data_IF_582835812858
#
_entry.id   IF_582835812858
#
_cell.length_a   1.000
_cell.length_b   1.000
_cell.length_c   1.000
_cell.angle_alpha   90.00
_cell.angle_beta   90.00
_cell.angle_gamma   90.00
#
_symmetry.space_group_name_H-M   'P 1'
#
loop_
_entity.id
_entity.type
_entity.pdbx_description
1 polymer ?
#
# COMPACT_ATOMS: atom_id res chain seq x y z
N UNK A 1 -8.58 -11.80 32.09
CA UNK A 1 -10.36 -11.40 31.75
C UNK A 1 -11.02 -10.45 30.67
N UNK A 2 -10.53 -9.40 30.44
CA UNK A 2 -11.10 -8.61 29.33
C UNK A 2 -10.40 -9.39 27.86
N UNK A 3 -9.42 -9.94 27.89
CA UNK A 3 -9.29 -10.42 26.68
C UNK A 3 -10.26 -12.01 25.93
N UNK A 4 -11.15 -12.24 27.22
CA UNK A 4 -11.77 -13.33 27.19
C UNK A 4 -13.22 -12.99 27.10
N UNK A 5 -13.58 -11.40 27.10
CA UNK A 5 -15.16 -11.58 26.83
C UNK A 5 -15.46 -11.34 25.22
N UNK A 6 -17.05 -11.99 25.82
CA UNK A 6 -17.65 -11.70 24.08
C UNK A 6 -18.05 -11.25 23.51
N UNK A 7 -17.81 -9.54 23.82
CA UNK A 7 -17.66 -8.62 22.94
C UNK A 7 -16.61 -8.07 22.66
N UNK A 8 -15.11 -8.51 22.85
CA UNK A 8 -13.77 -8.09 22.94
C UNK A 8 -13.73 -8.63 21.42
N UNK A 9 -13.73 -10.82 21.82
CA UNK A 9 -13.55 -11.31 20.67
C UNK A 9 -14.68 -10.97 19.45
N UNK A 10 -15.75 -10.76 19.45
CA UNK A 10 -16.60 -10.27 18.76
C UNK A 10 -15.79 -8.96 18.14
N UNK A 11 -15.55 -7.62 18.33
CA UNK A 11 -14.77 -7.13 17.83
C UNK A 11 -13.77 -7.28 17.34
N UNK A 12 -12.92 -8.17 17.48
CA UNK A 12 -11.48 -8.51 17.02
C UNK A 12 -12.01 -9.35 15.96
N UNK A 13 -13.14 -10.17 15.76
CA UNK A 13 -13.11 -11.06 14.99
C UNK A 13 -13.60 -9.96 13.38
N UNK A 14 -14.26 -9.25 14.08
CA UNK A 14 -15.03 -8.36 12.73
C UNK A 14 -14.06 -7.25 12.26
N UNK A 15 -13.34 -7.03 13.00
CA UNK A 15 -11.64 -6.13 12.52
C UNK A 15 -10.89 -6.75 11.76
N UNK A 16 -10.88 -8.27 12.18
CA UNK A 16 -10.16 -8.95 11.19
C UNK A 16 -10.53 -9.44 9.81
N UNK A 17 -12.04 -9.84 9.94
CA UNK A 17 -12.59 -9.94 8.86
C UNK A 17 -12.40 -8.28 7.61
N UNK A 18 -12.42 -7.48 8.62
CA UNK A 18 -12.10 -6.12 7.30
C UNK A 18 -11.43 -5.68 7.06
N UNK A 19 -10.09 -6.37 7.74
CA UNK A 19 -8.52 -6.03 7.21
C UNK A 19 -8.66 -7.15 6.27
N UNK A 20 -9.10 -8.14 6.33
CA UNK A 20 -9.06 -9.41 4.46
C UNK A 20 -9.57 -8.80 3.72
N UNK A 21 -10.93 -8.26 4.32
CA UNK A 21 -11.38 -6.90 2.76
C UNK A 21 -10.08 -6.11 1.92
N UNK A 22 -9.30 -5.55 3.02
CA UNK A 22 -8.85 -5.02 2.81
C UNK A 22 -7.19 -5.21 2.22
N UNK A 23 -7.19 -6.55 2.45
CA UNK A 23 -5.40 -7.07 2.47
C UNK A 23 -5.48 -7.92 1.18
N UNK A 24 -6.18 -7.27 0.22
CA UNK A 24 -5.69 -8.00 -1.23
C UNK A 24 -5.14 -6.82 -2.19
N UNK A 25 -4.84 -7.52 -3.49
CA UNK A 25 -3.49 -6.92 -4.10
C UNK A 25 -3.86 -5.42 -4.48
N UNK A 26 -4.65 -5.37 -5.28
CA UNK A 26 -5.04 -3.86 -5.43
C UNK A 26 -5.45 -2.84 -4.59
N UNK A 27 -6.10 -3.44 -3.35
CA UNK A 27 -6.04 -2.77 -2.28
C UNK A 27 -4.96 -1.63 -1.63
N UNK A 28 -3.92 -3.22 -1.78
CA UNK A 28 -2.35 -3.04 -1.11
C UNK A 28 -1.64 -1.71 -2.38
N UNK A 29 -1.65 -2.19 -3.43
CA UNK A 29 -1.18 -1.20 -4.31
C UNK A 29 -1.96 0.13 -4.64
N UNK A 30 -3.21 0.68 -4.24
CA UNK A 30 -3.80 1.54 -4.44
C UNK A 30 -3.69 2.27 -2.57
N UNK A 31 -2.94 1.66 -1.60
CA UNK A 31 -3.12 2.00 -0.64
C UNK A 31 -4.52 2.21 0.31
N UNK A 32 -5.17 1.73 -0.49
CA UNK A 32 -6.69 1.53 0.04
C UNK A 32 -7.05 0.57 1.40
N UNK A 33 -7.50 0.99 2.42
CA UNK A 33 -7.63 0.35 4.25
C UNK A 33 -8.84 0.13 4.08
N UNK A 34 -8.90 -0.09 5.81
CA UNK A 34 -10.00 0.23 6.75
C UNK A 34 -10.55 1.35 6.64
N UNK A 35 -10.01 2.51 7.02
CA UNK A 35 -10.47 3.73 6.93
C UNK A 35 -11.56 4.18 5.87
N UNK A 36 -11.60 3.02 4.73
CA UNK A 36 -12.47 3.43 3.72
C UNK A 36 -13.92 3.17 4.02
N UNK A 37 -14.05 1.52 4.99
CA UNK A 37 -15.34 1.36 5.70
C UNK A 37 -15.56 2.26 6.69
N UNK A 38 -14.55 3.06 7.37
CA UNK A 38 -15.28 3.69 8.92
C UNK A 38 -16.24 4.83 8.27
N UNK A 39 -16.98 4.81 9.46
CA UNK A 39 -18.57 5.37 9.25
C UNK A 39 -18.42 6.52 9.91
N UNK A 40 -18.54 7.87 9.96
CA UNK A 40 -19.36 8.67 10.53
C UNK A 40 -20.57 9.03 9.95
N UNK A 41 -21.25 9.52 11.12
CA UNK A 41 -22.32 9.96 10.96
C UNK A 41 -22.32 11.47 10.46
N UNK A 42 -23.39 11.90 9.53
CA UNK A 42 -23.14 12.56 8.41
C UNK A 42 -24.52 13.59 8.72
N UNK A 43 -24.57 14.67 9.42
CA UNK A 43 -25.60 15.41 10.21
C UNK A 43 -26.63 15.74 8.56
N UNK A 44 -26.01 16.11 7.33
CA UNK A 44 -26.72 16.27 6.38
C UNK A 44 -27.31 15.18 5.75
N UNK A 45 -27.00 13.87 5.85
CA UNK A 45 -27.60 12.79 4.91
C UNK A 45 -28.63 12.23 5.94
N UNK A 46 -28.53 12.86 7.53
CA UNK A 46 -29.09 12.06 8.74
C UNK A 46 -28.88 10.45 8.61
N UNK A 47 -27.51 10.15 8.11
CA UNK A 47 -27.05 8.60 8.27
C UNK A 47 -25.80 8.47 8.58
N UNK A 48 -25.10 7.00 8.58
CA UNK A 48 -23.81 7.13 9.06
C UNK A 48 -23.33 6.73 7.17
N UNK A 49 -21.93 7.38 7.06
CA UNK A 49 -21.42 7.28 5.61
C UNK A 49 -19.97 7.10 5.88
N UNK A 50 -18.97 5.72 4.89
CA UNK A 50 -17.86 6.39 4.96
C UNK A 50 -16.93 7.59 4.76
N UNK A 51 -15.97 7.61 5.61
CA UNK A 51 -15.10 8.86 5.64
C UNK A 51 -14.88 9.60 4.36
N UNK A 52 -14.36 8.52 3.37
CA UNK A 52 -13.96 8.62 2.32
C UNK A 52 -15.09 8.01 1.11
N UNK A 53 -16.04 8.41 1.35
CA UNK A 53 -17.50 8.24 0.57
C UNK A 53 -16.93 8.88 -0.75
N UNK A 54 -16.70 10.10 -0.83
CA UNK A 54 -16.03 10.73 -2.26
C UNK A 54 -14.91 10.21 -2.81
N UNK A 55 -14.25 9.38 -2.18
CA UNK A 55 -12.85 8.90 -2.87
C UNK A 55 -13.09 7.34 -3.22
N UNK A 56 -14.16 6.79 -2.55
CA UNK A 56 -14.47 5.62 -3.36
C UNK A 56 -14.65 5.09 -4.92
N UNK A 57 -15.84 6.04 -5.33
CA UNK A 57 -16.06 6.16 -6.58
C UNK A 57 -14.24 6.58 -7.28
N UNK A 58 -13.94 7.43 -7.48
CA UNK A 58 -12.69 7.91 -7.85
C UNK A 58 -11.25 6.89 -7.88
N UNK A 59 -11.29 5.89 -6.28
CA UNK A 59 -10.16 4.48 -6.46
C UNK A 59 -10.85 3.62 -7.03
N UNK A 60 -12.19 3.47 -7.49
CA UNK A 60 -12.16 2.68 -8.83
C UNK A 60 -12.44 2.85 -9.87
N UNK A 61 -11.80 3.67 -10.40
CA UNK A 61 -11.67 4.22 -11.92
C UNK A 61 -10.99 3.29 -12.23
N UNK A 62 -11.12 3.26 -13.39
CA UNK A 62 -9.97 1.80 -14.09
C UNK A 62 -8.83 3.03 -14.37
N UNK A 63 -8.74 3.39 -14.54
CA UNK A 63 -7.20 4.73 -14.56
C UNK A 63 -6.41 5.18 -13.18
N UNK A 64 -6.92 5.21 -12.39
CA UNK A 64 -6.60 5.03 -10.85
C UNK A 64 -6.22 3.72 -10.33
N UNK A 65 -6.67 2.64 -10.81
CA UNK A 65 -6.16 1.45 -10.48
C UNK A 65 -4.86 1.14 -11.47
N UNK A 66 -5.39 1.23 -12.53
CA UNK A 66 -4.02 1.04 -13.72
C UNK A 66 -2.61 1.89 -13.01
N UNK A 67 -2.75 3.21 -12.64
CA UNK A 67 -1.96 4.17 -11.79
C UNK A 67 -1.45 3.30 -10.68
N UNK A 68 -2.21 3.06 -9.76
CA UNK A 68 -1.94 2.28 -8.61
C UNK A 68 -1.10 1.14 -9.14
N UNK A 69 -1.46 0.63 -9.96
CA UNK A 69 -0.44 -0.89 -10.02
C UNK A 69 0.79 -0.63 -11.12
N UNK A 70 0.61 0.96 -11.89
CA UNK A 70 2.08 1.19 -12.47
C UNK A 70 3.18 1.47 -11.66
N UNK A 71 2.57 2.52 -10.52
CA UNK A 71 3.30 2.68 -8.99
C UNK A 71 4.11 1.52 -8.64
N UNK A 72 3.08 0.51 -8.10
CA UNK A 72 3.69 -0.76 -7.71
C UNK A 72 4.76 -1.44 -8.59
N UNK A 73 4.31 -1.41 -9.74
CA UNK A 73 5.36 -2.15 -10.97
C UNK A 73 6.69 -1.58 -10.68
N UNK A 74 6.76 0.00 -10.83
CA UNK A 74 8.14 0.79 -10.90
C UNK A 74 8.71 0.39 -9.25
N UNK A 75 8.09 0.55 -8.17
CA UNK A 75 8.89 -0.32 -6.86
C UNK A 75 9.22 -1.82 -6.68
N UNK A 76 8.81 -2.42 -7.70
CA UNK A 76 8.95 -3.80 -7.58
C UNK A 76 10.39 -4.02 -8.34
N UNK A 77 10.52 -2.65 -9.33
CA UNK A 77 11.76 -2.27 -10.06
C UNK A 77 12.72 -2.55 -9.62
N UNK A 78 12.72 -1.04 -8.68
CA UNK A 78 13.49 -0.56 -7.63
C UNK A 78 13.95 -1.16 -6.83
N UNK A 79 13.14 -2.23 -6.40
CA UNK A 79 13.49 -3.66 -5.56
C UNK A 79 14.56 -4.78 -5.99
N UNK A 80 14.15 -5.25 -7.71
CA UNK A 80 15.10 -5.63 -8.52
C UNK A 80 16.47 -5.09 -8.41
N UNK A 81 16.49 -3.65 -8.76
CA UNK A 81 17.95 -2.41 -9.23
C UNK A 81 18.47 -2.77 -8.08
N UNK A 82 18.11 -2.65 -6.82
CA UNK A 82 18.46 -2.66 -5.69
C UNK A 82 19.37 -3.67 -4.82
N UNK A 83 18.75 -5.14 -5.69
CA UNK A 83 19.33 -6.44 -5.39
C UNK A 83 20.10 -6.61 -6.84
N UNK A 84 19.79 -6.45 -7.84
CA UNK A 84 21.18 -6.22 -8.95
C UNK A 84 22.80 -5.35 -8.63
N UNK A 85 22.16 -4.22 -8.17
CA UNK A 85 23.81 -3.54 -7.80
C UNK A 85 24.22 -3.37 -6.59
N UNK A 86 23.79 -4.51 -5.74
CA UNK A 86 24.16 -4.55 -4.25
C UNK A 86 23.97 -3.53 -3.62
N UNK A 87 23.11 -2.93 -3.99
CA UNK A 87 22.97 -1.61 -2.86
C UNK A 87 22.73 -1.79 -1.78
N UNK A 88 23.28 -1.73 -0.62
CA UNK A 88 23.46 -2.58 0.67
C UNK A 88 22.67 -1.74 1.62
N UNK A 89 21.95 -0.34 1.71
CA UNK A 89 21.26 0.23 2.24
C UNK A 89 19.92 -0.18 1.78
N UNK A 90 19.53 0.21 0.26
CA UNK A 90 18.35 -0.64 0.16
C UNK A 90 17.98 -1.98 0.10
N UNK A 91 18.57 -3.19 0.10
CA UNK A 91 19.16 -4.46 0.90
C UNK A 91 18.63 -4.57 2.11
N UNK A 92 18.99 -3.55 2.98
CA UNK A 92 19.32 -3.78 4.47
C UNK A 92 17.30 -3.37 4.68
N UNK A 93 16.85 -2.43 4.10
CA UNK A 93 15.54 -2.07 3.82
C UNK A 93 14.48 -3.13 3.34
N UNK A 94 14.70 -4.14 2.64
CA UNK A 94 14.09 -5.34 1.86
C UNK A 94 13.06 -6.08 2.85
N UNK A 95 13.38 -6.04 4.16
CA UNK A 95 13.13 -7.47 5.22
C UNK A 95 11.55 -6.17 5.98
N UNK A 96 11.97 -5.36 5.73
CA UNK A 96 10.71 -4.55 6.64
C UNK A 96 9.69 -4.43 5.38
N UNK A 97 10.33 -3.82 3.96
CA UNK A 97 9.14 -4.22 3.31
C UNK A 97 8.48 -5.47 2.91
N UNK A 98 9.22 -6.35 3.13
CA UNK A 98 8.38 -7.53 3.07
C UNK A 98 7.42 -7.80 4.23
N UNK A 99 7.68 -7.47 5.20
CA UNK A 99 7.03 -7.76 6.94
C UNK A 99 6.01 -6.97 6.71
N UNK A 100 6.18 -5.54 6.42
CA UNK A 100 5.23 -4.65 6.32
C UNK A 100 4.29 -5.16 4.99
N UNK A 101 4.45 -5.28 4.00
CA UNK A 101 3.98 -5.98 2.66
C UNK A 101 2.93 -7.22 3.38
N UNK A 102 3.42 -8.10 3.83
CA UNK A 102 2.78 -9.40 4.20
C UNK A 102 1.66 -8.97 5.10
N UNK A 103 1.97 -8.43 6.05
CA UNK A 103 0.74 -7.56 6.92
C UNK A 103 -0.31 -7.39 6.42
N UNK A 104 -0.06 -6.18 5.60
CA UNK A 104 -0.98 -5.39 4.62
C UNK A 104 -1.61 -6.49 3.81
N UNK A 105 -1.03 -7.02 2.79
CA UNK A 105 -1.40 -7.68 2.03
C UNK A 105 -1.76 -8.95 2.96
N UNK A 106 -2.36 -9.61 3.74
CA UNK A 106 -2.35 -10.40 4.08
C UNK A 106 -4.17 -11.37 3.78
N UNK A 107 -4.44 -11.21 2.66
CA UNK A 107 -5.51 -11.97 1.68
C UNK A 107 -4.73 -12.48 0.49
N UNK A 108 -3.67 -12.48 0.10
CA UNK A 108 -3.09 -12.94 -0.96
C UNK A 108 -2.11 -14.37 -0.25
N UNK A 109 -2.24 -15.20 -1.15
CA UNK A 109 -1.34 -16.16 -0.81
C UNK A 109 0.43 -15.96 -1.01
N UNK A 110 1.05 -16.79 -0.33
CA UNK A 110 0.99 -17.44 0.74
C UNK A 110 1.21 -16.72 2.41
N UNK A 111 0.61 -15.32 2.35
CA UNK A 111 0.61 -14.35 3.46
C UNK A 111 -1.33 -15.47 4.08
N UNK A 112 -2.00 -15.42 3.41
CA UNK A 112 -3.35 -15.55 4.03
C UNK A 112 -3.39 -16.77 4.95
N UNK A 113 -2.29 -17.60 4.10
CA UNK A 113 -2.04 -19.14 4.82
C UNK A 113 -1.20 -18.80 6.28
N UNK A 114 -0.41 -18.25 6.15
CA UNK A 114 0.60 -17.93 7.05
C UNK A 114 -0.67 -17.27 8.38
N UNK A 115 -0.96 -16.09 8.27
CA UNK A 115 -1.97 -14.50 8.76
C UNK A 115 -2.77 -15.91 9.35
N UNK A 116 -3.60 -16.86 8.23
CA UNK A 116 -4.70 -17.47 8.70
C UNK A 116 -4.57 -18.29 10.36
N UNK A 117 -3.47 -19.23 9.81
CA UNK A 117 -2.03 -19.99 10.96
C UNK A 117 -1.77 -19.15 12.21
N UNK A 118 -1.12 -18.27 12.40
CA UNK A 118 -0.89 -17.60 13.68
C UNK A 118 -2.34 -17.15 14.25
N UNK A 119 -3.45 -16.84 13.43
CA UNK A 119 -4.37 -16.26 14.24
C UNK A 119 -5.21 -17.75 14.73
N UNK A 120 -5.14 -18.65 14.70
CA UNK A 120 -5.93 -20.43 15.41
C UNK A 120 -5.12 -20.37 16.31
N UNK A 121 -3.84 -20.09 16.13
CA UNK A 121 -2.65 -20.83 17.05
C UNK A 121 -2.06 -19.73 17.89
N UNK A 122 -1.66 -18.43 17.56
CA UNK A 122 -1.06 -17.74 18.64
C UNK A 122 -2.20 -16.96 19.28
N UNK A 123 -2.30 -17.09 20.34
CA UNK A 123 -3.28 -16.29 21.65
C UNK A 123 -3.10 -14.96 21.24
N UNK A 124 -3.43 -14.15 21.32
CA UNK A 124 -3.78 -12.59 21.41
C UNK A 124 -3.01 -12.13 19.60
N UNK A 125 -3.20 -13.13 18.62
CA UNK A 125 -2.20 -12.51 17.78
C UNK A 125 -3.59 -11.62 17.08
N UNK A 126 -4.82 -12.05 16.78
CA UNK A 126 -6.12 -11.26 16.26
C UNK A 126 -6.05 -9.70 17.44
N UNK A 127 -6.20 -9.79 18.98
CA UNK A 127 -6.52 -8.56 19.42
C UNK A 127 -4.47 -7.64 19.17
N UNK A 128 -3.67 -8.20 18.88
CA UNK A 128 -2.45 -7.11 18.51
C UNK A 128 -2.31 -7.05 17.24
N UNK A 129 -3.19 -7.46 16.61
CA UNK A 129 -2.65 -7.21 14.93
C UNK A 129 -4.61 -7.29 14.12
N UNK A 130 -5.35 -6.55 14.92
CA UNK A 130 -6.48 -6.50 14.38
C UNK A 130 -6.71 -5.41 13.48
N UNK A 131 -5.68 -4.67 13.29
CA UNK A 131 -5.52 -3.01 12.46
C UNK A 131 -3.82 -3.52 11.67
N UNK A 132 -4.00 -4.14 11.50
CA UNK A 132 -2.27 -4.53 10.48
C UNK A 132 -2.24 -3.03 9.65
N UNK A 133 -2.71 -2.07 9.03
CA UNK A 133 -2.31 -1.09 8.26
C UNK A 133 -1.76 0.08 9.74
N UNK A 134 -3.16 0.10 10.24
CA UNK A 134 -2.25 1.16 11.13
C UNK A 134 -0.88 0.82 11.76
N UNK A 135 -0.26 0.15 11.59
CA UNK A 135 1.00 -0.27 12.62
C UNK A 135 2.26 -0.63 11.27
N UNK A 136 1.66 -0.96 10.09
CA UNK A 136 2.44 -1.43 8.99
C UNK A 136 2.52 -0.19 7.51
N UNK A 137 1.20 0.39 8.00
CA UNK A 137 1.51 1.53 6.60
C UNK A 137 2.98 1.99 6.55
N UNK A 138 2.66 2.93 7.56
CA UNK A 138 4.10 4.20 7.46
C UNK A 138 5.55 3.29 6.93
N UNK A 139 5.79 2.03 7.37
CA UNK A 139 7.02 1.48 7.34
C UNK A 139 6.92 0.92 5.93
N UNK A 140 5.51 0.45 4.87
CA UNK A 140 5.54 -0.12 4.26
C UNK A 140 5.64 1.41 2.67
N UNK A 141 4.75 2.45 3.18
CA UNK A 141 5.05 3.80 2.75
C UNK A 141 6.74 3.94 2.25
N UNK A 142 7.15 4.27 3.42
CA UNK A 142 8.60 4.86 3.38
C UNK A 142 9.95 4.00 2.71
N UNK A 143 9.25 2.08 3.10
CA UNK A 143 9.62 1.64 1.64
C UNK A 143 9.81 1.51 0.30
N UNK A 144 8.45 1.97 -0.18
CA UNK A 144 7.84 2.36 -1.39
C UNK A 144 8.16 3.66 -1.75
N UNK A 145 8.50 4.79 -1.10
CA UNK A 145 9.30 5.54 -1.77
C UNK A 145 10.83 5.61 -1.72
N UNK A 146 11.06 4.79 -0.80
CA UNK A 146 12.91 4.87 -1.38
C UNK A 146 12.69 4.58 -2.51
N UNK A 147 12.20 2.60 -2.54
CA UNK A 147 12.25 1.67 -4.12
C UNK A 147 11.59 2.77 -5.24
N UNK A 148 11.10 3.69 -4.76
CA UNK A 148 10.23 4.12 -6.10
C UNK A 148 11.47 4.89 -6.63
N UNK A 149 11.61 5.78 -6.24
CA UNK A 149 13.20 7.10 -5.93
C UNK A 149 14.32 6.22 -6.67
N UNK A 150 14.61 5.26 -5.91
CA UNK A 150 15.91 4.29 -6.96
C UNK A 150 15.47 4.10 -8.26
N UNK A 151 13.92 3.43 -8.33
CA UNK A 151 13.79 3.05 -10.04
C UNK A 151 13.56 4.50 -10.68
N UNK A 152 13.49 5.14 -10.11
CA UNK A 152 13.21 7.07 -11.04
C UNK A 152 14.51 7.13 -11.50
N UNK A 153 15.99 6.90 -10.85
CA UNK A 153 16.45 7.55 -10.52
C UNK A 153 17.70 6.63 -11.83
N UNK A 154 17.23 5.41 -11.79
CA UNK A 154 17.53 4.53 -12.76
C UNK A 154 17.45 4.81 -14.28
N UNK A 155 15.73 5.14 -14.29
CA UNK A 155 15.24 5.46 -15.34
C UNK A 155 16.03 6.81 -16.23
N UNK A 156 15.61 7.26 -14.99
CA UNK A 156 16.68 8.64 -15.38
C UNK A 156 18.03 8.59 -15.85
N UNK A 157 18.77 7.64 -15.23
CA UNK A 157 20.11 7.51 -15.70
C UNK A 157 20.12 7.33 -16.95
N UNK A 158 19.37 5.96 -17.21
CA UNK A 158 19.32 5.18 -18.17
C UNK A 158 18.80 6.13 -19.74
N UNK A 159 17.69 7.12 -19.70
CA UNK A 159 17.53 8.16 -20.46
C UNK A 159 18.31 9.29 -20.78
N UNK A 160 18.81 9.61 -20.07
CA UNK A 160 20.32 10.14 -19.65
C UNK A 160 21.79 10.17 -20.91
N UNK A 161 21.69 9.06 -20.46
CA UNK A 161 22.79 7.63 -21.57
C UNK A 161 22.46 7.85 -22.94
N UNK A 162 21.16 7.86 -23.59
CA UNK A 162 20.68 7.50 -24.60
C UNK A 162 20.43 8.42 -25.31
N UNK A 163 19.73 9.81 -24.84
CA UNK A 163 18.67 10.54 -25.07
C UNK A 163 19.96 11.85 -25.54
N UNK A 164 19.73 12.89 -26.91
CA UNK A 164 20.44 13.57 -27.15
C UNK A 164 19.92 15.04 -26.09
N UNK A 165 21.05 16.05 -26.12
CA UNK A 165 20.61 17.14 -25.37
C UNK A 165 19.14 17.60 -25.37
N UNK A 166 18.57 17.83 -26.57
CA UNK A 166 17.15 18.48 -26.48
C UNK A 166 16.07 17.67 -26.54
N UNK A 167 16.23 16.39 -26.39
CA UNK A 167 15.43 15.00 -25.86
C UNK A 167 15.05 15.38 -24.50
N UNK A 168 16.78 15.02 -23.73
CA UNK A 168 16.42 15.52 -21.87
C UNK A 168 15.24 16.25 -22.16
N UNK A 169 15.63 17.76 -22.14
CA UNK A 169 14.41 18.39 -21.99
C UNK A 169 12.89 18.24 -21.91
N UNK A 170 12.86 17.82 -23.00
CA UNK A 170 11.20 17.19 -23.40
C UNK A 170 10.98 15.73 -22.21
N UNK A 171 11.75 15.28 -22.26
CA UNK A 171 11.47 14.32 -21.12
C UNK A 171 11.14 14.63 -19.51
N UNK A 172 12.33 16.04 -19.29
CA UNK A 172 12.02 15.67 -17.64
C UNK A 172 10.32 16.66 -17.96
N UNK A 173 10.37 17.88 -19.06
CA UNK A 173 9.12 18.57 -18.96
C UNK A 173 7.69 17.17 -18.91
N UNK A 174 7.80 16.59 -19.57
CA UNK A 174 6.62 15.63 -20.10
C UNK A 174 6.86 14.82 -18.34
N UNK A 175 7.78 14.53 -17.67
CA UNK A 175 7.75 13.89 -16.46
C UNK A 175 7.23 14.67 -15.73
N UNK A 176 7.40 15.94 -15.59
CA UNK A 176 6.77 16.85 -14.57
C UNK A 176 5.34 16.93 -14.89
N UNK A 177 5.01 17.33 -16.04
CA UNK A 177 3.48 17.59 -16.28
C UNK A 177 2.79 16.02 -16.03
N UNK A 178 3.30 15.19 -16.39
CA UNK A 178 2.84 13.78 -15.45
C UNK A 178 2.38 13.86 -14.53
N UNK A 179 3.48 13.86 -13.35
CA UNK A 179 3.60 14.32 -12.04
C UNK A 179 2.40 15.21 -11.32
N UNK A 180 2.54 16.41 -11.67
CA UNK A 180 1.43 17.47 -11.81
C UNK A 180 -0.02 16.89 -11.66
N UNK A 181 0.02 16.37 -13.26
CA UNK A 181 -1.04 15.68 -13.73
C UNK A 181 -1.51 14.79 -12.15
N UNK A 182 -0.50 13.65 -12.34
CA UNK A 182 -1.48 12.78 -11.52
C UNK A 182 -1.57 13.24 -10.07
N UNK A 183 -0.75 14.43 -9.00
CA UNK A 183 -1.16 15.07 -7.99
C UNK A 183 -2.38 16.00 -8.04
N UNK A 184 -2.81 16.19 -9.14
CA UNK A 184 -4.05 17.66 -9.35
C UNK A 184 -5.45 15.87 -9.41
N UNK A 185 -5.38 14.68 -9.72
CA UNK A 185 -6.29 14.08 -10.09
C UNK A 185 -6.41 12.48 -8.58
N UNK A 186 -5.07 12.65 -7.53
CA UNK A 186 -5.00 11.74 -6.56
C UNK A 186 -5.49 12.89 -6.01
#
# INVERSE_FOLDING_TARGET
EVVNSKIHTQFSQQAFLTGQKFGTLKNTALLKNFLFDWGEYNDNKGQFVPVFDEWIPHLEKPITIVIGYGIFFIVALGILISIKKKNKYAIALLPIFLVSFSFIANNIAPTKIIFSFCQEKIPLFKEALRFPFTKFSLLLMSSFAVYFSIALSFIYQFLEKHLLAHQKNIVLLTTLLIFTTLSYYM
#
